data_IF_589393292215
#
_entry.id   IF_589393292215
#
_cell.length_a   1.000
_cell.length_b   1.000
_cell.length_c   1.000
_cell.angle_alpha   90.00
_cell.angle_beta   90.00
_cell.angle_gamma   90.00
#
_symmetry.space_group_name_H-M   'P 1'
#
loop_
_entity.id
_entity.type
_entity.pdbx_description
1 polymer ?
#
# COMPACT_ATOMS: atom_id res chain seq x y z
N UNK A 1 -4.15 -38.73 5.30
CA UNK A 1 -3.86 -37.74 6.16
C UNK A 1 -3.61 -35.98 4.96
N UNK A 2 -2.70 -36.31 4.77
CA UNK A 2 -2.48 -34.99 3.48
C UNK A 2 -2.60 -35.03 2.90
N UNK A 3 -3.83 -36.06 2.16
CA UNK A 3 -4.35 -35.33 0.91
C UNK A 3 -5.59 -34.85 0.95
N UNK A 4 -6.47 -34.69 2.58
CA UNK A 4 -7.56 -33.88 2.62
C UNK A 4 -7.38 -31.87 2.88
N UNK A 5 -6.14 -31.80 3.39
CA UNK A 5 -5.63 -30.69 3.72
C UNK A 5 -5.31 -29.70 2.58
N UNK A 6 -4.58 -30.17 1.53
CA UNK A 6 -4.48 -29.75 0.48
C UNK A 6 -5.23 -29.21 -0.91
N UNK A 7 -6.98 -29.51 -0.32
CA UNK A 7 -7.83 -28.65 -1.04
C UNK A 7 -8.57 -27.50 -0.16
N UNK A 8 -8.50 -27.48 1.25
CA UNK A 8 -9.19 -25.84 1.62
C UNK A 8 -7.91 -25.24 1.56
N UNK A 9 -6.76 -25.64 1.66
CA UNK A 9 -5.43 -24.76 1.41
C UNK A 9 -5.52 -23.66 -0.13
N UNK A 10 -6.06 -24.91 -1.32
CA UNK A 10 -5.82 -24.60 -2.57
C UNK A 10 -7.01 -23.30 -2.70
N UNK A 11 -8.11 -23.86 -2.12
CA UNK A 11 -9.37 -22.77 -2.06
C UNK A 11 -8.94 -21.44 -1.34
N UNK A 12 -8.25 -21.48 -0.51
CA UNK A 12 -7.59 -20.63 0.47
C UNK A 12 -6.87 -18.98 -0.81
N UNK A 13 -6.30 -19.75 -1.36
CA UNK A 13 -5.41 -18.91 -2.43
C UNK A 13 -5.81 -18.24 -3.47
N UNK A 14 -6.65 -19.09 -3.68
CA UNK A 14 -8.03 -18.75 -4.63
C UNK A 14 -8.77 -17.54 -4.40
N UNK A 15 -8.81 -17.10 -3.50
CA UNK A 15 -9.67 -15.88 -2.66
C UNK A 15 -8.96 -14.90 -2.37
N UNK A 16 -7.87 -14.87 -2.64
CA UNK A 16 -6.76 -13.78 -2.38
C UNK A 16 -7.27 -12.53 -3.20
N UNK A 17 -7.58 -11.29 -2.73
CA UNK A 17 -7.90 -10.04 -2.90
C UNK A 17 -6.37 -9.04 -2.89
N UNK A 18 -6.15 -8.17 -4.03
CA UNK A 18 -5.30 -7.21 -4.47
C UNK A 18 -5.74 -6.03 -3.73
N UNK A 19 -4.97 -5.46 -2.72
CA UNK A 19 -5.10 -4.39 -1.93
C UNK A 19 -4.01 -3.69 -3.30
N UNK A 20 -4.58 -2.13 -2.89
CA UNK A 20 -3.81 -1.36 -3.58
C UNK A 20 -4.04 0.30 -2.87
N UNK A 21 -2.90 0.26 -2.59
CA UNK A 21 -2.28 1.71 -1.75
C UNK A 21 -1.50 2.29 -3.18
N UNK A 22 -2.31 3.70 -3.51
CA UNK A 22 -1.46 4.31 -4.28
C UNK A 22 -1.11 5.50 -4.07
N UNK A 23 0.12 5.95 -3.88
CA UNK A 23 0.74 7.46 -3.94
C UNK A 23 0.78 8.08 -5.17
N UNK A 24 -0.30 9.03 -5.14
CA UNK A 24 -0.23 10.01 -6.35
C UNK A 24 0.40 11.06 -6.16
N UNK A 25 1.23 11.89 -7.08
CA UNK A 25 2.09 12.71 -7.28
C UNK A 25 1.19 13.88 -7.21
N UNK A 26 1.39 14.91 -6.87
CA UNK A 26 0.34 16.60 -6.86
C UNK A 26 1.05 17.41 -7.76
N UNK A 27 2.41 17.40 -7.65
CA UNK A 27 3.56 18.35 -8.34
C UNK A 27 4.02 19.10 -6.98
N UNK A 28 4.87 19.76 -7.05
CA UNK A 28 5.75 20.88 -5.97
C UNK A 28 5.71 19.99 -4.82
N UNK A 29 6.08 19.09 -4.94
CA UNK A 29 7.00 18.22 -3.74
C UNK A 29 6.16 17.66 -3.19
N UNK A 30 4.61 17.52 -3.36
CA UNK A 30 3.12 17.25 -2.41
C UNK A 30 2.82 15.46 -3.23
N UNK A 31 2.77 14.48 -2.58
CA UNK A 31 2.16 13.71 -2.60
C UNK A 31 1.11 13.16 -1.60
N UNK A 32 -0.30 12.60 -2.42
CA UNK A 32 -1.57 12.49 -1.88
C UNK A 32 -1.58 10.89 -1.58
N UNK A 33 -2.16 10.62 -0.25
CA UNK A 33 -2.14 9.04 -0.11
C UNK A 33 -3.85 8.64 0.10
N UNK A 34 -3.92 8.16 -1.00
CA UNK A 34 -5.49 7.86 -1.05
C UNK A 34 -6.46 6.62 0.04
N UNK A 35 -5.23 6.21 0.49
CA UNK A 35 -5.78 5.07 1.97
C UNK A 35 -5.39 5.74 3.10
N UNK A 36 -5.03 6.63 3.46
CA UNK A 36 -5.17 7.76 4.52
C UNK A 36 -6.12 8.72 4.47
N UNK A 37 -6.06 9.45 3.05
CA UNK A 37 -6.67 10.92 2.58
C UNK A 37 -5.89 11.84 3.52
N UNK A 38 -4.89 12.02 3.26
CA UNK A 38 -3.90 12.88 3.45
C UNK A 38 -2.63 13.15 2.53
N UNK A 39 -2.17 14.35 2.92
CA UNK A 39 -1.03 14.72 1.40
C UNK A 39 -0.05 14.88 2.46
N UNK A 40 1.42 14.21 2.27
CA UNK A 40 2.51 14.09 2.58
C UNK A 40 3.38 15.20 1.55
N UNK A 41 4.33 16.01 1.98
CA UNK A 41 5.51 16.42 1.36
C UNK A 41 6.75 15.38 1.35
N UNK A 42 7.25 15.20 0.40
CA UNK A 42 7.58 14.56 -0.64
C UNK A 42 9.49 14.23 0.14
N UNK A 43 9.65 15.27 1.02
CA UNK A 43 10.70 15.50 1.80
C UNK A 43 10.64 15.21 2.94
N UNK A 44 10.59 14.07 3.82
CA UNK A 44 10.94 13.48 4.99
C UNK A 44 11.54 14.42 5.55
N UNK A 45 12.82 14.93 5.01
CA UNK A 45 13.37 16.04 6.06
C UNK A 45 13.63 17.09 6.48
N UNK A 46 12.23 18.15 5.55
CA UNK A 46 11.92 19.32 4.91
C UNK A 46 12.27 20.32 6.28
N UNK A 47 12.62 19.85 7.75
CA UNK A 47 12.90 21.01 8.55
C UNK A 47 14.71 20.67 8.42
N UNK A 48 14.93 19.80 8.09
CA UNK A 48 16.83 20.16 8.20
C UNK A 48 17.52 20.70 6.90
N UNK A 49 16.56 20.21 5.67
CA UNK A 49 16.87 20.62 4.05
C UNK A 49 16.25 22.39 3.90
N UNK A 50 15.04 22.59 4.56
CA UNK A 50 14.31 23.72 3.86
C UNK A 50 13.63 24.36 4.59
N UNK A 51 13.68 23.91 6.23
CA UNK A 51 12.89 24.77 6.87
C UNK A 51 13.53 26.10 7.64
#
# INVERSE_FOLDING_TARGET
MFRVLFLPALCLAMLSVSTTAALHDRGNGLIYDDVLDITWLQDANYALTSG
#
